data_IF_628292451346
#
_entry.id   IF_628292451346
#
_cell.length_a   1.000
_cell.length_b   1.000
_cell.length_c   1.000
_cell.angle_alpha   90.00
_cell.angle_beta   90.00
_cell.angle_gamma   90.00
#
_symmetry.space_group_name_H-M   'P 1'
#
loop_
_entity.id
_entity.type
_entity.pdbx_description
1 polymer ?
#
# COMPACT_ATOMS: atom_id res chain seq x y z
N UNK A 1 12.74 1.60 -29.72
CA UNK A 1 13.73 1.32 -28.30
C UNK A 1 13.08 2.66 -27.48
N UNK A 2 13.11 4.03 -27.72
CA UNK A 2 12.87 4.67 -26.66
C UNK A 2 11.85 4.86 -27.07
N UNK A 3 10.17 4.63 -27.56
CA UNK A 3 9.00 4.31 -27.71
C UNK A 3 8.38 4.03 -26.88
N UNK A 4 9.32 2.48 -27.07
CA UNK A 4 8.40 1.28 -26.15
C UNK A 4 8.82 1.50 -24.19
N UNK A 5 10.02 2.25 -24.17
CA UNK A 5 10.01 2.44 -22.78
C UNK A 5 9.22 3.34 -22.25
N UNK A 6 8.76 4.80 -23.31
CA UNK A 6 8.11 6.00 -22.73
C UNK A 6 6.84 4.63 -22.49
N UNK A 7 6.06 4.18 -22.94
CA UNK A 7 5.11 3.58 -23.51
C UNK A 7 4.78 2.98 -21.80
N UNK A 8 5.92 1.82 -21.39
CA UNK A 8 5.53 1.38 -20.69
C UNK A 8 5.75 1.98 -18.86
N UNK A 9 6.17 3.22 -19.56
CA UNK A 9 6.45 3.99 -18.26
C UNK A 9 5.37 4.87 -18.43
N UNK A 10 4.27 5.31 -19.11
CA UNK A 10 2.95 6.12 -19.21
C UNK A 10 1.87 4.87 -18.61
N UNK A 11 1.52 3.45 -19.23
CA UNK A 11 0.89 2.42 -18.57
C UNK A 11 1.39 2.32 -17.12
N UNK A 12 3.05 2.32 -16.80
CA UNK A 12 2.83 1.91 -15.17
C UNK A 12 2.63 3.26 -14.47
N UNK A 13 2.52 4.36 -14.98
CA UNK A 13 2.12 5.56 -13.85
C UNK A 13 0.47 5.70 -13.91
N UNK A 14 -0.02 5.34 -15.13
CA UNK A 14 -1.61 5.13 -15.27
C UNK A 14 -2.03 4.21 -14.04
N UNK A 15 -1.46 3.36 -13.85
CA UNK A 15 -1.85 1.63 -13.18
C UNK A 15 -1.47 2.21 -12.02
N UNK A 16 -0.47 2.89 -11.48
CA UNK A 16 0.29 3.23 -10.21
C UNK A 16 -1.65 4.14 -9.64
N UNK A 17 -1.47 5.58 -10.43
CA UNK A 17 -2.67 6.24 -10.13
C UNK A 17 -4.07 5.29 -9.78
N UNK A 18 -3.94 4.52 -11.07
CA UNK A 18 -5.54 3.65 -10.65
C UNK A 18 -5.38 2.99 -9.31
N UNK A 19 -4.32 2.38 -9.12
CA UNK A 19 -4.20 1.35 -7.48
C UNK A 19 -4.63 2.33 -6.81
N UNK A 20 -3.77 3.64 -6.69
CA UNK A 20 -3.92 4.73 -5.41
C UNK A 20 -5.03 5.08 -5.00
N UNK A 21 -6.12 6.12 -6.12
CA UNK A 21 -7.51 6.02 -6.41
C UNK A 21 -8.39 4.73 -5.81
N UNK A 22 -8.00 3.73 -5.50
CA UNK A 22 -8.70 2.53 -5.53
C UNK A 22 -8.02 2.01 -4.41
N UNK A 23 -7.09 2.49 -3.98
CA UNK A 23 -6.56 1.98 -2.52
C UNK A 23 -7.28 3.23 -1.07
N UNK A 24 -6.96 4.27 -1.98
CA UNK A 24 -7.81 5.40 -1.15
C UNK A 24 -9.45 5.38 -1.18
N UNK A 25 -9.91 5.37 -2.21
CA UNK A 25 -11.37 4.50 -1.81
C UNK A 25 -11.79 3.16 -0.95
N UNK A 26 -10.55 2.16 -0.75
CA UNK A 26 -10.92 1.40 0.05
C UNK A 26 -10.99 2.02 1.61
N UNK A 27 -9.59 2.56 1.87
CA UNK A 27 -9.30 2.77 3.27
C UNK A 27 -10.48 4.40 3.49
N UNK A 28 -11.36 4.82 2.70
CA UNK A 28 -11.88 6.03 3.61
C UNK A 28 -13.55 4.74 3.37
N UNK A 29 -14.07 4.41 2.64
CA UNK A 29 -15.22 3.67 2.16
C UNK A 29 -15.23 2.38 3.55
N UNK A 30 -14.09 1.77 3.88
CA UNK A 30 -14.33 0.53 4.80
C UNK A 30 -14.00 1.28 5.79
N UNK A 31 -15.27 0.57 6.46
CA UNK A 31 -15.07 -0.19 8.12
C UNK A 31 -14.45 -0.52 8.98
N UNK A 32 -14.36 -1.91 8.16
CA UNK A 32 -13.81 -3.04 8.13
C UNK A 32 -12.45 -2.81 8.47
N UNK A 33 -11.30 -3.03 9.55
CA UNK A 33 -10.06 -2.82 9.43
C UNK A 33 -9.38 -3.74 9.01
N UNK A 34 -9.58 -5.04 8.78
CA UNK A 34 -8.76 -5.40 7.63
C UNK A 34 -8.81 -5.11 6.26
N UNK A 35 -10.06 -4.87 6.13
CA UNK A 35 -9.92 -3.59 4.95
C UNK A 35 -9.40 -2.82 4.73
N UNK A 36 -9.34 -2.09 5.54
CA UNK A 36 -8.11 -0.91 5.55
C UNK A 36 -6.80 -1.08 5.49
N UNK A 37 -6.61 -2.31 6.38
CA UNK A 37 -5.09 -2.95 6.16
C UNK A 37 -4.81 -3.34 4.59
N UNK A 38 -5.89 -3.64 4.08
CA UNK A 38 -5.22 -4.01 2.78
C UNK A 38 -5.38 -2.44 1.22
N UNK A 39 -6.33 -1.66 1.90
CA UNK A 39 -6.13 -0.42 1.50
C UNK A 39 -4.97 0.20 1.65
N UNK A 40 -4.07 -0.03 2.57
CA UNK A 40 -2.96 0.33 3.08
C UNK A 40 -1.88 -0.09 2.26
N UNK A 41 -1.98 -1.43 2.09
CA UNK A 41 -0.96 -2.48 1.18
C UNK A 41 -1.12 -2.30 -0.31
N UNK A 42 -2.01 -1.88 -0.94
CA UNK A 42 -2.55 -1.67 -1.67
C UNK A 42 -1.66 -0.34 -2.64
N UNK A 43 -1.66 0.93 -1.75
CA UNK A 43 -1.07 1.71 -1.86
C UNK A 43 0.97 2.07 -1.87
N UNK A 44 1.46 0.97 -1.10
CA UNK A 44 2.41 0.58 -1.09
C UNK A 44 2.96 -0.05 -2.55
N UNK A 45 2.11 -0.64 -2.66
CA UNK A 45 1.93 -1.67 -4.08
C UNK A 45 2.47 -0.63 -5.31
N UNK A 46 1.88 0.21 -5.29
CA UNK A 46 1.36 1.40 -6.25
C UNK A 46 3.31 1.93 -6.38
N UNK A 47 4.00 2.03 -4.93
CA UNK A 47 4.70 3.72 -5.14
C UNK A 47 5.62 2.14 -5.23
N UNK A 48 5.92 0.90 -4.73
CA UNK A 48 6.89 0.22 -5.41
C UNK A 48 7.27 -0.05 -7.10
N UNK A 49 5.24 -0.27 -7.40
CA UNK A 49 5.69 -0.32 -9.12
C UNK A 49 6.54 0.86 -9.85
N UNK A 50 6.54 2.24 -9.13
CA UNK A 50 6.84 3.42 -9.50
C UNK A 50 8.37 3.38 -9.25
N UNK A 51 8.52 2.27 -8.08
CA UNK A 51 10.00 2.66 -8.20
C UNK A 51 11.03 1.47 -9.23
N UNK A 52 9.84 0.34 -9.36
CA UNK A 52 10.34 -0.23 -10.76
C UNK A 52 10.86 0.21 -11.87
N UNK A 53 9.56 0.55 -12.11
CA UNK A 53 9.90 1.81 -13.62
C UNK A 53 10.62 2.91 -13.52
N UNK A 54 10.72 3.55 -12.48
CA UNK A 54 11.93 4.48 -12.54
C UNK A 54 13.43 4.10 -12.46
N UNK A 55 13.62 2.93 -12.15
CA UNK A 55 14.57 2.04 -11.67
C UNK A 55 15.69 1.81 -13.18
N UNK A 56 14.31 1.28 -14.06
CA UNK A 56 14.27 1.00 -15.27
C UNK A 56 14.77 1.97 -16.20
N UNK A 57 13.74 3.04 -16.42
CA UNK A 57 14.37 4.48 -16.86
C UNK A 57 15.38 4.98 -16.84
N UNK A 58 15.65 5.05 -15.58
CA UNK A 58 17.14 5.31 -15.15
C UNK A 58 18.39 4.84 -15.76
N UNK A 59 17.84 3.46 -15.85
CA UNK A 59 19.02 2.58 -15.96
C UNK A 59 19.98 2.03 -14.50
N UNK A 60 19.29 2.61 -13.75
CA UNK A 60 19.65 2.05 -12.15
C UNK A 60 19.05 1.20 -11.25
N UNK A 61 19.02 -0.06 -12.00
CA UNK A 61 18.16 -1.39 -11.69
C UNK A 61 18.69 -2.00 -10.27
N UNK A 62 19.99 -1.53 -10.26
CA UNK A 62 20.18 -2.36 -8.79
C UNK A 62 20.36 -1.26 -7.76
N UNK A 63 19.94 0.07 -7.97
CA UNK A 63 19.67 0.86 -6.75
C UNK A 63 17.86 0.66 -6.36
N UNK A 64 17.42 0.45 -7.51
CA UNK A 64 15.98 0.47 -7.20
C UNK A 64 15.56 -0.89 -6.93
N UNK A 65 15.95 -1.98 -7.28
CA UNK A 65 16.12 -3.01 -6.68
C UNK A 65 16.43 -3.57 -4.99
N UNK A 66 17.23 -2.69 -4.53
CA UNK A 66 17.48 -2.14 -3.55
C UNK A 66 16.40 -1.83 -2.64
N UNK A 67 16.27 -0.58 -2.98
CA UNK A 67 15.26 -0.20 -2.33
C UNK A 67 13.72 -0.51 -2.23
N UNK A 68 13.68 -1.02 -2.98
CA UNK A 68 12.04 -2.32 -3.03
C UNK A 68 11.94 -3.36 -2.30
N UNK A 69 13.56 -4.40 -2.42
CA UNK A 69 13.76 -5.08 -1.25
C UNK A 69 13.48 -5.01 -0.03
N UNK A 70 13.96 -4.14 0.63
CA UNK A 70 13.90 -3.25 1.64
C UNK A 70 12.72 -2.42 2.21
N UNK A 71 12.21 -2.28 0.99
CA UNK A 71 10.20 -1.50 1.30
C UNK A 71 9.67 -2.89 1.54
N UNK A 72 9.77 -4.18 1.04
CA UNK A 72 9.13 -5.02 1.37
C UNK A 72 9.72 -5.80 2.57
N UNK A 73 10.45 -5.49 2.86
CA UNK A 73 11.03 -5.86 4.58
C UNK A 73 9.92 -4.93 5.58
N UNK A 74 10.34 -3.69 5.38
CA UNK A 74 9.34 -3.20 6.15
C UNK A 74 8.09 -2.92 6.01
N UNK A 75 7.13 -3.42 4.70
CA UNK A 75 5.74 -3.70 5.04
C UNK A 75 5.65 -5.10 5.48
N UNK A 76 6.11 -5.89 5.30
CA UNK A 76 6.06 -7.13 6.22
C UNK A 76 6.07 -6.82 7.60
N UNK A 77 6.85 -5.90 8.44
CA UNK A 77 7.09 -5.80 9.40
C UNK A 77 5.97 -4.86 9.91
N UNK A 78 5.17 -3.49 9.27
CA UNK A 78 4.34 -2.96 9.52
C UNK A 78 3.15 -3.70 9.52
N UNK A 79 2.71 -4.46 8.46
CA UNK A 79 1.69 -5.51 8.36
C UNK A 79 1.51 -6.27 9.61
N UNK A 80 2.37 -6.91 9.77
CA UNK A 80 2.52 -8.19 10.95
C UNK A 80 2.13 -7.21 12.51
N UNK A 81 2.89 -5.68 12.76
CA UNK A 81 2.44 -5.29 13.59
C UNK A 81 0.61 -4.24 13.74
N UNK A 82 0.30 -4.09 12.85
CA UNK A 82 -1.02 -4.03 12.29
C UNK A 82 -2.20 -4.78 12.90
N UNK A 83 -1.65 -5.85 11.79
CA UNK A 83 -2.76 -6.92 12.38
C UNK A 83 -2.90 -7.40 13.74
N UNK A 84 -1.83 -7.11 14.66
CA UNK A 84 -1.68 -7.61 15.89
C UNK A 84 -2.65 -6.46 16.61
N UNK A 85 -2.55 -4.94 16.13
CA UNK A 85 -3.34 -4.33 16.65
C UNK A 85 -4.68 -4.60 16.35
N UNK A 86 -5.33 -4.88 14.98
CA UNK A 86 -6.71 -5.75 14.94
C UNK A 86 -6.83 -6.58 15.78
N UNK A 87 -5.99 -7.72 16.02
CA UNK A 87 -6.38 -8.17 16.95
C UNK A 87 -6.96 -8.33 17.90
N UNK A 88 -5.66 -7.31 18.32
CA UNK A 88 -6.10 -6.93 19.88
C UNK A 88 -7.27 -6.01 19.73
N UNK A 89 -7.84 -5.53 19.14
CA UNK A 89 -9.65 -4.22 19.41
C UNK A 89 -10.13 -5.24 19.09
N UNK A 90 -9.89 -6.54 18.10
CA UNK A 90 -11.50 -7.56 17.81
C UNK A 90 -11.51 -8.34 19.40
N UNK A 91 -10.67 -8.42 20.16
CA UNK A 91 -10.63 -9.39 21.65
C UNK A 91 -11.29 -8.14 22.68
N UNK A 92 -11.53 -6.84 22.40
CA UNK A 92 -11.96 -5.69 23.28
C UNK A 92 -13.20 -5.61 22.69
N UNK A 93 -13.53 -5.78 21.83
CA UNK A 93 -14.95 -4.90 20.78
C UNK A 93 -15.90 -6.20 20.24
N UNK A 94 -14.74 -7.31 20.16
CA UNK A 94 -15.73 -8.64 19.26
C UNK A 94 -16.44 -8.03 18.02
N UNK A 95 -15.49 -7.13 17.54
CA UNK A 95 -15.68 -6.32 16.07
C UNK A 95 -14.97 -6.30 15.35
N UNK A 96 -14.77 -5.62 14.02
CA UNK A 96 -13.51 -5.41 13.12
C UNK A 96 -14.36 -3.93 12.57
N UNK A 97 -15.50 -3.75 13.13
CA UNK A 97 -15.92 -2.00 12.75
C UNK A 97 -14.85 -0.87 13.14
N UNK A 98 -13.90 -0.18 12.54
CA UNK A 98 -13.63 0.90 13.52
C UNK A 98 -14.45 1.85 13.40
N UNK A 99 -15.44 1.99 13.28
CA UNK A 99 -16.42 3.03 13.73
C UNK A 99 -16.78 2.98 14.75
N UNK A 100 -17.04 1.61 15.48
CA UNK A 100 -17.34 1.38 16.92
C UNK A 100 -15.94 1.85 18.34
N UNK A 101 -15.22 2.15 17.51
CA UNK A 101 -14.17 2.23 18.49
C UNK A 101 -13.66 4.06 18.78
N UNK A 102 -15.00 4.70 18.99
CA UNK A 102 -15.26 6.43 19.36
C UNK A 102 -15.52 6.65 20.98
N UNK A 103 -14.71 5.60 21.35
CA UNK A 103 -15.05 5.75 23.12
C UNK A 103 -14.34 6.60 24.08
N UNK A 104 -13.28 7.40 22.77
CA UNK A 104 -12.52 8.88 23.92
C UNK A 104 -13.20 10.03 23.42
N UNK A 105 -13.87 10.23 24.54
CA UNK A 105 -14.14 11.92 24.67
C UNK A 105 -12.91 12.89 25.26
N UNK A 106 -13.04 13.51 24.83
CA UNK A 106 -12.39 14.77 25.33
C UNK A 106 -13.46 15.00 26.65
#
# INVERSE_FOLDING_TARGET
MSADIATYFQASVVFAILIIITALYCILVSRNLIRILIGLELMTKAVTLLLAIGGYVSNRMALAQTFIITLIVIEVVVIAVAAGVVIGSYRHNNDLDAGKMNNLKG
#
